data_IF_200267329345
#
_entry.id   IF_200267329345
#
_cell.length_a   1.000
_cell.length_b   1.000
_cell.length_c   1.000
_cell.angle_alpha   90.00
_cell.angle_beta   90.00
_cell.angle_gamma   90.00
#
_symmetry.space_group_name_H-M   'P 1'
#
loop_
_entity.id
_entity.type
_entity.pdbx_description
1 polymer ?
#
# COMPACT_ATOMS: atom_id res chain seq x y z
N UNK A 1 6.58 4.85 -21.51
CA UNK A 1 6.67 6.08 -20.30
C UNK A 1 7.14 5.74 -19.07
N UNK A 2 8.12 6.16 -18.53
CA UNK A 2 8.57 6.05 -17.00
C UNK A 2 7.20 5.84 -15.89
N UNK A 3 6.48 7.02 -16.15
CA UNK A 3 5.83 6.44 -14.88
C UNK A 3 4.60 5.57 -15.24
N UNK A 4 4.49 5.10 -16.69
CA UNK A 4 3.54 3.90 -16.26
C UNK A 4 4.25 3.08 -15.86
N UNK A 5 5.26 2.48 -16.52
CA UNK A 5 6.09 1.24 -15.91
C UNK A 5 6.43 1.47 -14.14
N UNK A 6 6.49 2.74 -13.41
CA UNK A 6 6.66 2.80 -12.52
C UNK A 6 5.51 2.04 -11.19
N UNK A 7 4.60 2.89 -12.33
CA UNK A 7 3.25 2.17 -11.52
C UNK A 7 3.16 0.74 -11.53
N UNK A 8 3.04 0.40 -12.79
CA UNK A 8 3.00 -1.64 -13.26
C UNK A 8 4.20 -2.33 -11.81
N UNK A 9 5.45 -1.53 -11.99
CA UNK A 9 6.13 -2.26 -11.05
C UNK A 9 5.44 -1.88 -9.63
N UNK A 10 5.15 -0.64 -8.84
CA UNK A 10 4.71 -0.69 -8.11
C UNK A 10 3.46 -1.70 -7.78
N UNK A 11 2.51 -2.29 -8.74
CA UNK A 11 1.56 -3.02 -8.69
C UNK A 11 2.05 -4.31 -8.55
N UNK A 12 3.38 -4.44 -9.04
CA UNK A 12 3.77 -5.86 -9.24
C UNK A 12 4.24 -6.23 -7.92
N UNK A 13 4.76 -5.26 -7.51
CA UNK A 13 6.17 -5.33 -5.99
C UNK A 13 4.64 -6.07 -4.84
N UNK A 14 3.62 -5.06 -5.13
CA UNK A 14 2.50 -5.04 -3.93
C UNK A 14 2.02 -6.64 -3.80
N UNK A 15 1.60 -6.63 -5.21
CA UNK A 15 1.14 -8.17 -5.66
C UNK A 15 2.51 -9.25 -5.36
N UNK A 16 3.23 -9.07 -5.11
CA UNK A 16 4.20 -10.13 -4.38
C UNK A 16 4.11 -10.22 -3.25
N UNK A 17 3.99 -9.15 -2.92
CA UNK A 17 4.03 -9.07 -1.14
C UNK A 17 2.69 -9.76 -0.63
N UNK A 18 1.43 -9.56 -1.29
CA UNK A 18 0.56 -9.83 -1.07
C UNK A 18 0.57 -11.47 -0.79
N UNK A 19 1.29 -12.25 -2.04
CA UNK A 19 1.44 -13.67 -2.52
C UNK A 19 2.40 -14.12 -0.89
N UNK A 20 3.60 -13.33 -0.90
CA UNK A 20 4.40 -14.11 0.09
C UNK A 20 3.50 -14.43 1.52
N UNK A 21 2.80 -13.16 1.99
CA UNK A 21 2.05 -12.96 3.03
C UNK A 21 1.09 -14.15 3.44
N UNK A 22 0.25 -14.44 2.17
CA UNK A 22 -0.36 -15.81 1.80
C UNK A 22 -0.01 -16.57 2.14
N UNK A 23 1.68 -17.13 1.56
CA UNK A 23 2.04 -18.04 1.82
C UNK A 23 2.78 -18.69 3.14
N UNK A 24 2.77 -17.41 4.07
CA UNK A 24 3.12 -17.69 5.49
C UNK A 24 2.48 -17.82 6.34
N UNK A 25 1.34 -17.42 5.98
CA UNK A 25 -0.24 -17.35 6.81
C UNK A 25 -0.53 -16.45 6.73
N UNK A 26 0.10 -15.26 6.48
CA UNK A 26 -0.87 -14.11 6.74
C UNK A 26 -2.24 -13.76 6.60
N UNK A 27 -2.92 -13.21 7.45
CA UNK A 27 -4.18 -12.60 6.71
C UNK A 27 -4.63 -11.40 6.58
N UNK A 28 -3.74 -10.46 6.39
CA UNK A 28 -3.72 -8.93 6.14
C UNK A 28 -2.17 -8.28 5.99
N UNK A 29 -2.45 -7.54 5.65
CA UNK A 29 -0.98 -6.35 5.13
C UNK A 29 -1.45 -5.29 5.53
N UNK A 30 -0.33 -4.39 6.52
CA UNK A 30 -0.64 -3.05 7.02
C UNK A 30 0.37 -2.52 6.33
N UNK A 31 0.39 -1.08 6.13
CA UNK A 31 1.90 -0.69 5.50
C UNK A 31 1.46 1.03 6.15
N UNK A 32 2.12 1.93 5.95
CA UNK A 32 2.29 3.55 5.78
C UNK A 32 2.79 4.23 4.25
N UNK A 33 1.57 4.67 4.34
CA UNK A 33 1.30 5.34 2.81
C UNK A 33 1.49 6.73 2.86
N UNK A 34 1.97 7.31 2.42
CA UNK A 34 1.86 9.36 1.99
C UNK A 34 0.35 9.25 1.53
N UNK A 35 0.00 10.09 2.32
CA UNK A 35 -1.15 10.65 1.91
C UNK A 35 -1.52 10.66 0.27
N UNK A 36 -0.58 11.44 0.19
CA UNK A 36 -0.86 11.60 -1.43
C UNK A 36 -1.04 10.27 -2.90
N UNK A 37 -0.30 9.80 -2.38
CA UNK A 37 -0.21 8.03 -2.65
C UNK A 37 -1.45 7.20 -2.07
N UNK A 38 -2.40 7.20 -1.26
CA UNK A 38 -3.03 6.26 -0.67
C UNK A 38 -4.56 5.81 -1.89
N UNK A 39 -4.17 6.68 -2.55
CA UNK A 39 -5.28 6.25 -3.69
C UNK A 39 -5.14 5.17 -4.84
N UNK A 40 -3.75 5.14 -5.08
CA UNK A 40 -3.00 4.02 -5.37
C UNK A 40 -3.54 3.01 -4.81
N UNK A 41 -2.89 2.63 -3.19
CA UNK A 41 -3.19 2.24 -2.56
C UNK A 41 -4.51 1.61 -2.71
N UNK A 42 -5.41 2.13 -2.23
CA UNK A 42 -7.25 1.92 -2.38
C UNK A 42 -7.33 1.53 -3.98
N UNK A 43 -6.74 1.19 -5.03
CA UNK A 43 -7.43 0.54 -6.82
C UNK A 43 -7.28 -0.57 -6.21
N UNK A 44 -5.71 -1.15 -5.12
CA UNK A 44 -5.40 -2.56 -4.76
C UNK A 44 -6.11 -3.07 -3.80
N UNK A 45 -7.08 -2.31 -2.83
CA UNK A 45 -7.84 -3.09 -2.21
C UNK A 45 -7.65 -2.39 -0.61
N UNK A 46 -6.84 -1.57 -0.10
CA UNK A 46 -6.07 -1.46 1.08
C UNK A 46 -6.92 0.15 0.96
N UNK A 47 -7.52 0.00 2.78
CA UNK A 47 -7.95 0.76 2.90
C UNK A 47 -7.53 2.13 4.08
N UNK A 48 -7.45 3.29 4.45
CA UNK A 48 -7.25 4.10 5.14
C UNK A 48 -7.66 3.59 6.64
N UNK A 49 -6.85 4.03 7.80
CA UNK A 49 -7.26 3.39 9.17
C UNK A 49 -6.84 4.44 9.92
N UNK A 50 -7.58 5.02 10.74
CA UNK A 50 -7.21 6.02 11.56
C UNK A 50 -6.99 7.45 10.73
N UNK A 51 -6.49 8.24 11.14
CA UNK A 51 -6.37 9.72 10.92
C UNK A 51 -4.95 10.05 10.02
N UNK A 52 -4.67 10.81 9.54
CA UNK A 52 -3.36 11.09 8.87
C UNK A 52 -2.34 11.64 9.82
N UNK A 53 -1.08 11.47 9.87
CA UNK A 53 0.10 11.79 10.54
C UNK A 53 0.88 12.31 9.90
N UNK A 54 1.73 13.33 10.58
CA UNK A 54 3.36 13.62 10.25
C UNK A 54 4.62 12.76 10.21
N UNK A 55 5.11 12.66 9.11
CA UNK A 55 6.01 11.55 9.52
C UNK A 55 7.42 12.43 8.52
N UNK A 56 8.21 12.97 9.16
CA UNK A 56 9.35 13.93 8.38
C UNK A 56 8.85 15.11 7.51
N UNK A 57 7.63 15.40 8.17
CA UNK A 57 7.39 16.35 7.06
C UNK A 57 6.21 16.38 6.31
N UNK A 58 6.44 15.22 5.70
CA UNK A 58 4.99 14.56 4.80
C UNK A 58 3.93 13.60 5.81
N UNK A 59 2.48 13.95 5.51
CA UNK A 59 1.61 13.41 5.52
C UNK A 59 1.84 12.16 5.25
N UNK A 60 1.20 11.31 5.88
CA UNK A 60 1.01 9.74 6.00
C UNK A 60 0.07 8.61 6.15
N UNK A 61 -0.52 7.82 6.76
CA UNK A 61 -1.16 7.16 6.89
C UNK A 61 -1.71 5.42 6.75
N UNK A 62 -2.09 4.96 7.76
CA UNK A 62 -2.11 3.72 7.89
C UNK A 62 -3.17 3.14 6.81
N UNK A 63 -2.23 1.95 6.29
CA UNK A 63 -3.71 1.60 5.45
C UNK A 63 -3.61 -0.35 5.70
N UNK A 64 -5.03 -1.04 5.47
CA UNK A 64 -4.46 -2.74 5.27
C UNK A 64 -5.38 -2.68 4.16
N UNK A 65 -4.74 -4.43 4.39
CA UNK A 65 -5.97 -5.06 3.16
C UNK A 65 -5.95 -6.40 4.07
N UNK A 66 -7.08 -7.15 3.82
CA UNK A 66 -7.38 -8.70 4.06
C UNK A 66 -6.70 -8.98 3.16
N UNK A 67 -6.20 -10.44 3.33
CA UNK A 67 -5.67 -11.42 2.24
C UNK A 67 -6.68 -12.61 2.37
#
# INVERSE_FOLDING_TARGET
MPEFRGRNLGAQIMLALEQEARRVGGKRISLSAQCRASGFYQTLGYREIGEAYLDEFCPHILMEKSL
#
